data_IF_985232166394
#
_entry.id   IF_985232166394
#
_cell.length_a   1.000
_cell.length_b   1.000
_cell.length_c   1.000
_cell.angle_alpha   90.00
_cell.angle_beta   90.00
_cell.angle_gamma   90.00
#
_symmetry.space_group_name_H-M   'P 1'
#
loop_
_entity.id
_entity.type
_entity.pdbx_description
1 polymer ?
#
# COMPACT_ATOMS: atom_id res chain seq x y z
N UNK A 1 -15.33 -10.82 10.14
CA UNK A 1 -14.63 -9.69 11.16
C UNK A 1 -13.43 -9.44 10.54
N UNK A 2 -12.97 -7.86 9.94
CA UNK A 2 -11.26 -7.41 9.84
C UNK A 2 -11.07 -6.87 11.01
N UNK A 3 -10.12 -7.15 10.84
CA UNK A 3 -9.19 -7.11 12.69
C UNK A 3 -9.26 -5.57 12.04
N UNK A 4 -10.04 -4.66 12.33
CA UNK A 4 -9.48 -3.07 12.35
C UNK A 4 -8.71 -2.49 13.05
N UNK A 5 -7.52 -2.07 12.29
CA UNK A 5 -5.90 -1.88 13.10
C UNK A 5 -6.46 -0.25 13.60
N UNK A 6 -6.18 -0.66 14.89
CA UNK A 6 -6.40 0.38 15.80
C UNK A 6 -5.32 1.25 16.32
N UNK A 7 -5.32 2.58 15.73
CA UNK A 7 -3.60 3.24 15.52
C UNK A 7 -4.36 3.88 16.93
N UNK A 8 -3.84 3.97 18.12
CA UNK A 8 -4.06 4.01 19.37
C UNK A 8 -3.04 5.04 19.65
N UNK A 9 -2.04 5.47 18.87
CA UNK A 9 -1.01 6.82 19.13
C UNK A 9 -0.20 6.70 18.05
N UNK A 10 0.37 7.97 17.41
CA UNK A 10 1.73 8.17 16.26
C UNK A 10 2.88 6.95 16.25
N UNK A 11 2.64 6.70 17.13
CA UNK A 11 4.14 5.51 17.58
C UNK A 11 3.50 4.55 16.73
N UNK A 12 2.16 3.84 17.02
CA UNK A 12 1.63 2.65 16.48
C UNK A 12 1.68 2.83 15.43
N UNK A 13 0.63 4.12 14.50
CA UNK A 13 0.82 4.58 13.32
C UNK A 13 1.98 4.21 12.42
N UNK A 14 3.05 4.91 13.21
CA UNK A 14 4.49 4.76 12.57
C UNK A 14 4.79 3.49 11.91
N UNK A 15 4.76 2.19 13.17
CA UNK A 15 5.15 1.02 12.97
C UNK A 15 4.21 0.74 11.85
N UNK A 16 3.10 0.45 11.78
CA UNK A 16 2.19 0.14 10.95
C UNK A 16 2.54 0.21 9.48
N UNK A 17 2.90 1.89 9.55
CA UNK A 17 2.49 2.47 7.89
C UNK A 17 4.04 1.79 7.64
N UNK A 18 5.42 1.79 8.28
CA UNK A 18 6.45 0.94 7.88
C UNK A 18 6.20 -1.04 7.31
N UNK A 19 5.34 -1.31 7.78
CA UNK A 19 5.11 -2.69 7.91
C UNK A 19 4.36 -2.48 6.43
N UNK A 20 3.22 -2.06 6.06
CA UNK A 20 2.46 -1.64 4.86
C UNK A 20 3.58 -1.20 4.08
N UNK A 21 4.10 -0.33 3.95
CA UNK A 21 5.32 0.57 2.86
C UNK A 21 6.28 -0.88 2.60
N UNK A 22 6.76 -1.66 3.39
CA UNK A 22 7.28 -2.84 2.97
C UNK A 22 6.62 -4.01 2.82
N UNK A 23 4.90 -4.20 2.41
CA UNK A 23 4.54 -5.03 1.82
C UNK A 23 4.33 -4.52 0.60
N UNK A 24 3.99 -3.16 0.31
CA UNK A 24 3.35 -2.90 -1.09
C UNK A 24 4.79 -2.99 -2.08
N UNK A 25 5.87 -2.48 -1.03
CA UNK A 25 6.81 -2.15 -2.16
C UNK A 25 7.26 -3.76 -2.36
N UNK A 26 7.29 -4.50 -1.52
CA UNK A 26 7.84 -6.28 -2.48
C UNK A 26 7.01 -6.70 -2.85
N UNK A 27 5.21 -6.58 -2.62
CA UNK A 27 4.29 -7.17 -4.19
C UNK A 27 4.90 -6.12 -5.03
N UNK A 28 4.13 -4.88 -5.14
CA UNK A 28 4.19 -4.40 -6.28
C UNK A 28 5.31 -4.16 -6.72
N UNK A 29 6.40 -3.23 -6.02
CA UNK A 29 7.77 -2.53 -6.40
C UNK A 29 8.55 -3.85 -7.17
N UNK A 30 8.49 -5.29 -6.80
CA UNK A 30 9.27 -5.56 -7.59
C UNK A 30 8.42 -6.15 -9.59
N UNK A 31 7.33 -6.41 -8.93
CA UNK A 31 6.75 -6.41 -10.29
C UNK A 31 6.89 -5.06 -11.31
N UNK A 32 6.69 -3.69 -10.57
CA UNK A 32 7.24 -2.36 -11.53
C UNK A 32 8.73 -2.65 -11.90
N UNK A 33 9.44 -3.26 -11.04
CA UNK A 33 11.37 -3.52 -11.86
C UNK A 33 11.08 -4.50 -12.59
N UNK A 34 10.20 -5.43 -12.37
CA UNK A 34 10.85 -6.81 -13.27
C UNK A 34 10.09 -5.97 -14.62
N UNK A 35 8.76 -5.39 -14.94
CA UNK A 35 8.05 -4.97 -15.74
C UNK A 35 9.16 -3.75 -16.76
N UNK A 36 9.60 -3.05 -16.17
CA UNK A 36 10.90 -1.87 -15.93
C UNK A 36 11.75 -2.84 -16.97
N UNK A 37 12.17 -4.10 -16.32
CA UNK A 37 13.81 -4.61 -17.09
C UNK A 37 13.19 -5.33 -18.43
N UNK A 38 12.18 -6.19 -18.36
CA UNK A 38 11.64 -7.18 -19.21
C UNK A 38 11.03 -7.14 -19.71
N UNK A 39 9.83 -6.25 -19.45
CA UNK A 39 8.38 -6.01 -19.93
C UNK A 39 8.72 -4.95 -21.45
N UNK A 40 7.34 -4.62 -21.67
CA UNK A 40 6.85 -3.35 -23.08
C UNK A 40 6.28 -2.54 -22.09
N UNK A 41 6.09 -1.62 -23.04
CA UNK A 41 5.62 -0.21 -22.21
C UNK A 41 4.17 0.06 -21.50
N UNK A 42 3.10 -0.88 -21.93
CA UNK A 42 1.68 -1.86 -21.06
C UNK A 42 1.98 -2.18 -20.05
N UNK A 43 3.11 -3.57 -19.97
CA UNK A 43 3.55 -3.87 -18.48
C UNK A 43 3.68 -2.91 -18.14
N UNK A 44 4.77 -2.38 -18.10
CA UNK A 44 4.96 -0.93 -17.25
C UNK A 44 3.94 -0.27 -16.00
N UNK A 45 3.29 0.28 -17.83
CA UNK A 45 1.86 1.24 -17.26
C UNK A 45 1.18 0.36 -16.16
N UNK A 46 0.81 -1.11 -16.69
CA UNK A 46 -0.49 -2.33 -15.58
C UNK A 46 0.45 -2.26 -14.23
N UNK A 47 1.38 -2.60 -14.02
CA UNK A 47 2.41 -2.50 -13.07
C UNK A 47 2.18 -1.65 -12.05
N UNK A 48 2.62 0.16 -12.62
CA UNK A 48 2.67 1.22 -11.84
C UNK A 48 1.10 1.27 -11.58
N UNK A 49 0.32 1.10 -12.13
CA UNK A 49 -1.23 1.33 -11.81
C UNK A 49 -1.24 0.52 -10.40
N UNK A 50 -1.46 -0.43 -11.07
CA UNK A 50 -1.13 -1.90 -9.48
C UNK A 50 -0.36 -1.22 -8.18
N UNK A 51 0.62 -0.82 -8.87
CA UNK A 51 1.61 0.15 -7.11
C UNK A 51 0.91 0.95 -6.70
N UNK A 52 -0.08 2.27 -7.63
CA UNK A 52 -0.53 3.25 -7.26
C UNK A 52 -1.98 3.19 -6.39
N UNK A 53 -2.73 2.05 -6.88
CA UNK A 53 -3.66 1.83 -6.54
C UNK A 53 -3.77 1.11 -4.98
N UNK A 54 -2.30 -0.06 -4.83
CA UNK A 54 -2.15 -0.91 -3.33
C UNK A 54 -1.73 0.28 -2.66
N UNK A 55 -0.89 1.40 -2.69
CA UNK A 55 -0.92 2.82 -2.25
C UNK A 55 -1.99 3.78 -1.39
N UNK A 56 -3.13 4.42 -3.03
CA UNK A 56 -4.32 4.52 -2.29
C UNK A 56 -5.09 3.84 -1.65
N UNK A 57 -5.42 2.59 -1.70
CA UNK A 57 -5.98 1.94 -0.95
C UNK A 57 -5.96 1.59 0.52
N UNK A 58 -4.41 1.99 1.03
CA UNK A 58 -3.41 1.83 2.60
C UNK A 58 -3.86 2.69 3.10
N UNK A 59 -4.11 4.38 1.69
CA UNK A 59 -4.59 5.53 2.72
C UNK A 59 -5.92 5.97 3.14
N UNK A 60 -6.76 5.04 2.19
CA UNK A 60 -7.77 4.85 2.16
C UNK A 60 -8.16 4.27 3.68
N UNK A 61 -7.96 3.18 3.94
CA UNK A 61 -7.88 1.82 4.97
C UNK A 61 -7.54 2.92 6.26
N UNK A 62 -6.59 3.86 6.18
CA UNK A 62 -6.30 4.52 7.52
C UNK A 62 -7.43 5.52 7.69
N UNK A 63 -7.40 6.34 6.41
CA UNK A 63 -8.94 7.16 6.66
C UNK A 63 -10.16 6.79 7.20
N UNK A 64 -10.71 5.74 6.74
CA UNK A 64 -11.82 5.15 6.98
C UNK A 64 -11.70 4.58 8.48
N UNK A 65 -10.29 3.89 9.03
CA UNK A 65 -9.68 3.84 10.53
C UNK A 65 -9.84 4.46 10.81
N UNK A 66 -9.94 6.36 10.64
CA UNK A 66 -9.95 7.40 11.96
C UNK A 66 -11.28 7.81 11.74
N UNK A 67 -12.15 7.53 11.20
CA UNK A 67 -12.96 8.11 10.71
C UNK A 67 -14.35 7.36 11.22
N UNK A 68 -14.32 5.41 11.72
CA UNK A 68 -14.80 5.02 12.09
C UNK A 68 -14.84 4.70 14.00
N UNK A 69 -14.01 5.95 14.27
CA UNK A 69 -13.49 5.96 15.80
C UNK A 69 -13.96 7.17 16.31
N UNK A 70 -14.96 7.75 15.70
CA UNK A 70 -16.32 8.70 16.05
C UNK A 70 -17.34 7.94 16.28
#
# INVERSE_FOLDING_TARGET
MEEQIQIGNRGDFGQWAIEVAKLIVSEQGFELARSARDGDENDVRAAGAALGQAITNALMEVYDGLTEGE
#
